data_IF_308300215174
#
_entry.id   IF_308300215174
#
_cell.length_a   1.000
_cell.length_b   1.000
_cell.length_c   1.000
_cell.angle_alpha   90.00
_cell.angle_beta   90.00
_cell.angle_gamma   90.00
#
_symmetry.space_group_name_H-M   'P 1'
#
loop_
_entity.id
_entity.type
_entity.pdbx_description
1 polymer ?
#
# COMPACT_ATOMS: atom_id res chain seq x y z
N UNK A 1 13.62 20.03 -8.88
CA UNK A 1 13.85 18.96 -9.11
C UNK A 1 14.03 18.69 -7.20
N UNK A 2 13.27 18.56 -6.16
CA UNK A 2 13.55 18.27 -4.70
C UNK A 2 12.55 16.97 -4.68
N UNK A 3 12.62 15.76 -4.90
CA UNK A 3 11.84 14.84 -4.80
C UNK A 3 12.97 13.29 -4.52
N UNK A 4 13.41 13.47 -3.16
CA UNK A 4 13.63 11.97 -2.74
C UNK A 4 13.69 11.98 -1.14
N UNK A 5 13.60 12.82 -0.46
CA UNK A 5 13.25 13.13 0.67
C UNK A 5 11.85 13.03 1.34
N UNK A 6 10.79 13.50 0.34
CA UNK A 6 9.52 14.05 0.84
C UNK A 6 9.24 12.38 0.81
N UNK A 7 9.23 11.46 -0.29
CA UNK A 7 8.82 10.24 0.20
C UNK A 7 9.05 9.26 0.65
N UNK A 8 9.74 9.16 1.23
CA UNK A 8 10.67 8.17 2.23
C UNK A 8 9.80 8.37 4.08
N UNK A 9 10.05 9.60 4.28
CA UNK A 9 9.08 10.19 5.44
C UNK A 9 7.67 10.05 5.49
N UNK A 10 6.94 9.96 4.11
CA UNK A 10 5.58 9.61 3.81
C UNK A 10 5.12 8.20 3.61
N UNK A 11 6.18 7.50 3.19
CA UNK A 11 6.19 5.73 3.40
C UNK A 11 6.14 5.46 4.45
N UNK A 12 7.19 5.90 5.95
CA UNK A 12 7.65 5.43 7.05
C UNK A 12 6.36 6.10 7.72
N UNK A 13 5.39 7.18 7.20
CA UNK A 13 4.31 8.07 8.42
C UNK A 13 2.99 6.83 7.93
N UNK A 14 2.82 6.48 6.66
CA UNK A 14 2.37 5.49 6.35
C UNK A 14 1.66 4.25 6.88
N UNK A 15 3.08 3.75 7.08
CA UNK A 15 3.00 2.46 7.57
C UNK A 15 3.07 2.27 9.25
N UNK A 16 3.10 3.19 9.95
CA UNK A 16 2.87 3.92 11.44
C UNK A 16 1.41 3.86 11.56
N UNK A 17 0.81 5.13 10.35
CA UNK A 17 -0.82 5.12 10.54
C UNK A 17 -1.32 3.83 10.28
N UNK A 18 -0.98 2.88 9.71
CA UNK A 18 -2.02 1.68 9.58
C UNK A 18 -1.53 1.00 10.49
N UNK A 19 -0.79 0.60 11.10
CA UNK A 19 0.07 -0.40 12.47
C UNK A 19 -0.90 0.12 13.57
N UNK A 20 -1.35 1.26 13.46
CA UNK A 20 -1.79 2.24 14.60
C UNK A 20 -3.55 1.92 14.29
N UNK A 21 -3.90 2.29 13.38
CA UNK A 21 -5.37 2.16 13.01
C UNK A 21 -5.91 0.15 13.11
N UNK A 22 -4.78 -0.82 12.86
CA UNK A 22 -5.18 -2.37 13.55
C UNK A 22 -5.20 -2.14 14.37
N UNK A 23 -4.10 -1.83 15.45
CA UNK A 23 -4.02 -2.06 17.14
C UNK A 23 -5.04 -1.56 17.44
N UNK A 24 -5.94 -0.07 16.78
CA UNK A 24 -6.81 0.29 17.36
C UNK A 24 -8.11 -0.61 17.39
N UNK A 25 -7.95 -0.53 16.00
CA UNK A 25 -9.38 -1.93 15.72
C UNK A 25 -9.49 -3.43 16.71
N UNK A 26 -8.36 -3.93 16.78
CA UNK A 26 -8.28 -5.52 17.66
C UNK A 26 -8.64 -4.57 19.05
N UNK A 27 -8.18 -3.70 19.45
CA UNK A 27 -8.14 -2.99 21.08
C UNK A 27 -9.35 -2.85 21.37
N UNK A 28 -10.37 -2.49 20.28
CA UNK A 28 -11.73 -1.78 20.28
C UNK A 28 -12.44 -3.26 20.34
N UNK A 29 -11.68 -4.38 20.05
CA UNK A 29 -12.57 -5.74 20.16
C UNK A 29 -13.22 -6.27 18.21
N UNK A 30 -12.47 -5.64 17.34
CA UNK A 30 -13.07 -5.72 16.26
C UNK A 30 -12.30 -7.41 16.19
N UNK A 31 -12.78 -8.51 15.18
CA UNK A 31 -12.24 -9.58 14.90
C UNK A 31 -11.26 -9.30 14.00
N UNK A 32 -9.77 -9.75 13.76
CA UNK A 32 -9.02 -9.53 12.80
C UNK A 32 -9.35 -9.83 11.69
N UNK A 33 -10.23 -10.06 11.30
CA UNK A 33 -10.70 -10.02 9.81
C UNK A 33 -11.53 -8.47 9.39
N UNK A 34 -12.02 -8.17 10.24
CA UNK A 34 -12.59 -6.43 10.36
C UNK A 34 -11.96 -5.90 10.52
N UNK A 35 -10.63 -5.74 11.47
CA UNK A 35 -9.87 -5.16 11.38
C UNK A 35 -8.65 -4.88 9.95
N UNK A 36 -8.59 -6.03 9.53
CA UNK A 36 -7.70 -6.16 7.97
C UNK A 36 -8.62 -5.28 7.27
N UNK A 37 -9.70 -6.14 6.87
CA UNK A 37 -10.57 -5.35 5.51
C UNK A 37 -10.85 -3.74 5.85
N UNK A 38 -10.93 -3.15 7.50
CA UNK A 38 -10.81 -1.69 7.71
C UNK A 38 -9.65 -1.12 7.30
N UNK A 39 -8.22 -2.12 7.45
CA UNK A 39 -7.28 -1.46 6.97
C UNK A 39 -7.04 -1.03 5.58
N UNK A 40 -7.69 -1.89 4.73
CA UNK A 40 -7.95 -1.69 3.49
C UNK A 40 -8.28 -0.73 3.20
N UNK A 41 -7.11 0.63 1.95
CA UNK A 41 -7.87 2.07 2.26
C UNK A 41 -7.60 2.11 0.31
N UNK A 42 -8.53 3.53 0.02
CA UNK A 42 -8.40 3.56 -1.46
C UNK A 42 -6.36 4.28 -1.94
N UNK A 43 -5.98 4.60 -0.77
CA UNK A 43 -4.50 4.36 -0.98
C UNK A 43 -3.50 3.53 -1.08
N UNK A 44 -3.81 2.24 -0.28
CA UNK A 44 -3.17 0.54 -1.10
C UNK A 44 -4.02 0.03 -2.20
N UNK A 45 -4.78 0.74 -2.57
CA UNK A 45 -5.86 0.50 -4.23
C UNK A 45 -4.86 1.25 -5.32
N UNK A 46 -4.57 2.27 -4.83
CA UNK A 46 -3.98 3.34 -6.08
C UNK A 46 -1.96 2.90 -5.55
N UNK A 47 -1.83 1.85 -4.45
CA UNK A 47 -0.27 1.24 -4.64
C UNK A 47 -0.49 -0.04 -5.47
N UNK A 48 -1.61 -0.94 -5.19
CA UNK A 48 -1.35 -2.30 -6.06
C UNK A 48 -1.86 -1.66 -7.44
N UNK A 49 -2.64 -0.27 -7.44
CA UNK A 49 -3.05 -0.46 -9.41
C UNK A 49 -1.72 0.10 -9.93
N UNK A 50 -1.02 0.83 -9.07
CA UNK A 50 0.62 1.04 -9.48
C UNK A 50 1.58 -0.64 -9.86
N UNK A 51 1.71 -1.13 -8.59
CA UNK A 51 2.28 -2.63 -8.66
C UNK A 51 1.94 -3.40 -10.47
N UNK A 52 0.57 -3.48 -9.87
CA UNK A 52 -0.16 -4.12 -11.21
C UNK A 52 0.18 -3.72 -12.43
N UNK A 53 0.14 -2.55 -12.61
CA UNK A 53 0.70 -1.41 -14.35
C UNK A 53 1.68 -1.47 -14.55
N UNK A 54 2.89 -1.60 -13.45
CA UNK A 54 4.36 -1.91 -13.63
C UNK A 54 4.79 -3.23 -13.83
N UNK A 55 4.27 -4.30 -13.08
CA UNK A 55 3.99 -5.53 -13.50
C UNK A 55 4.19 -6.02 -14.77
N UNK A 56 2.19 -5.53 -15.40
CA UNK A 56 2.44 -5.80 -16.34
C UNK A 56 2.93 -5.41 -17.69
N UNK A 57 3.22 -4.08 -17.47
CA UNK A 57 4.08 -3.50 -18.52
C UNK A 57 5.69 -4.12 -18.64
N UNK A 58 5.99 -4.48 -17.45
CA UNK A 58 7.33 -5.16 -17.49
C UNK A 58 6.98 -6.69 -18.29
N UNK A 59 5.83 -7.12 -18.03
CA UNK A 59 5.52 -8.67 -19.02
C UNK A 59 5.62 -8.19 -20.16
N UNK A 60 4.73 -7.29 -21.08
CA UNK A 60 4.68 -6.59 -21.97
C UNK A 60 5.46 -6.56 -23.08
N UNK A 61 6.72 -5.72 -22.22
CA UNK A 61 7.86 -4.98 -22.56
C UNK A 61 8.90 -6.65 -22.64
N UNK A 62 8.60 -7.83 -21.89
CA UNK A 62 9.23 -9.21 -22.35
C UNK A 62 8.82 -9.88 -23.73
N UNK A 63 7.31 -9.91 -23.72
CA UNK A 63 7.14 -10.79 -24.47
C UNK A 63 6.96 -9.96 -25.97
N UNK A 64 7.44 -8.80 -25.77
CA UNK A 64 7.73 -7.88 -27.25
C UNK A 64 9.15 -8.00 -27.54
N UNK A 65 10.08 -8.28 -26.67
CA UNK A 65 11.62 -8.29 -26.76
C UNK A 65 12.05 -9.68 -27.13
N UNK A 66 11.04 -11.41 -26.70
CA UNK A 66 11.43 -12.51 -27.23
C UNK A 66 10.90 -12.57 -28.92
#
# INVERSE_FOLDING_TARGET
>A
MSWPFSSVSASSVYCAAKTAAFAAGVTAGAGWETAILHAWTEADQALWAGVLNFWFLGRVFDWVRA
#
